data_IF_123841318896
#
_entry.id   IF_123841318896
#
_cell.length_a   1.000
_cell.length_b   1.000
_cell.length_c   1.000
_cell.angle_alpha   90.00
_cell.angle_beta   90.00
_cell.angle_gamma   90.00
#
_symmetry.space_group_name_H-M   'P 1'
#
loop_
_entity.id
_entity.type
_entity.pdbx_description
1 polymer ?
#
# COMPACT_ATOMS: atom_id res chain seq x y z
N UNK A 1 -2.76 3.35 0.32
CA UNK A 1 -2.10 3.16 -1.18
C UNK A 1 -0.85 4.03 -1.28
N UNK A 2 0.53 3.61 -2.07
CA UNK A 2 0.96 4.36 -2.33
C UNK A 2 0.88 5.02 -3.74
N UNK A 3 1.41 6.22 -3.67
CA UNK A 3 1.21 7.64 -4.50
C UNK A 3 2.56 7.79 -5.17
N UNK A 4 2.57 8.15 -6.40
CA UNK A 4 3.81 8.53 -6.89
C UNK A 4 3.60 9.65 -8.11
N UNK A 5 4.93 10.18 -8.88
CA UNK A 5 4.56 10.80 -9.76
C UNK A 5 4.41 10.01 -11.09
N UNK A 6 3.53 10.08 -11.69
CA UNK A 6 3.86 9.70 -12.86
C UNK A 6 4.44 9.70 -14.06
N UNK A 7 5.97 11.04 -13.69
CA UNK A 7 6.32 10.92 -14.73
C UNK A 7 7.89 10.14 -14.60
N UNK A 8 7.95 10.16 -12.73
CA UNK A 8 8.77 9.08 -12.31
C UNK A 8 8.88 7.71 -12.72
N UNK A 9 7.79 7.36 -12.07
CA UNK A 9 7.49 5.78 -12.31
C UNK A 9 7.64 5.55 -13.70
N UNK A 10 7.21 6.54 -15.05
CA UNK A 10 7.52 5.73 -16.69
C UNK A 10 9.13 5.61 -16.44
N UNK A 11 9.61 6.91 -16.02
CA UNK A 11 11.17 6.97 -16.48
C UNK A 11 11.79 6.34 -15.48
N UNK A 12 11.14 5.37 -14.72
CA UNK A 12 12.45 4.66 -13.55
C UNK A 12 11.36 3.66 -12.50
N UNK A 13 11.31 2.81 -13.93
CA UNK A 13 10.16 1.53 -13.60
C UNK A 13 10.73 0.27 -12.34
N UNK A 14 11.98 -0.14 -12.81
CA UNK A 14 12.47 -0.66 -11.92
C UNK A 14 12.77 -0.09 -10.55
N UNK A 15 13.09 1.19 -10.47
CA UNK A 15 13.19 1.60 -9.06
C UNK A 15 12.13 2.02 -8.46
N UNK A 16 11.10 1.99 -9.12
CA UNK A 16 9.22 2.30 -8.70
C UNK A 16 8.77 0.60 -8.43
N UNK A 17 9.33 -0.32 -8.86
CA UNK A 17 9.10 -1.57 -8.49
C UNK A 17 10.01 -1.98 -7.68
N UNK A 18 10.92 -1.57 -6.97
CA UNK A 18 11.70 -1.79 -5.92
C UNK A 18 11.46 -1.33 -4.92
N UNK A 19 11.09 -0.17 -5.13
CA UNK A 19 10.68 0.51 -3.74
C UNK A 19 9.16 -0.17 -3.10
N UNK A 20 8.12 -0.43 -4.28
CA UNK A 20 6.97 -1.23 -3.62
C UNK A 20 7.30 -2.73 -3.12
N UNK A 21 7.99 -3.38 -3.55
CA UNK A 21 8.57 -4.77 -3.18
C UNK A 21 9.24 -4.85 -2.27
N UNK A 22 9.97 -3.20 -1.49
CA UNK A 22 10.66 -3.35 -0.16
C UNK A 22 9.06 -2.85 0.83
N UNK A 23 7.98 -2.27 0.20
CA UNK A 23 6.84 -2.19 0.91
C UNK A 23 6.23 -3.69 1.56
N UNK A 24 6.08 -3.95 0.16
CA UNK A 24 5.35 -5.47 0.24
C UNK A 24 5.88 -6.51 1.09
N UNK A 25 7.42 -6.71 1.31
CA UNK A 25 7.98 -7.16 2.22
C UNK A 25 8.11 -6.98 3.58
N UNK A 26 7.91 -5.68 3.63
CA UNK A 26 8.00 -4.64 5.75
C UNK A 26 6.31 -5.32 5.08
N UNK A 27 5.28 -5.23 4.61
CA UNK A 27 4.37 -5.45 5.39
C UNK A 27 4.21 -7.41 5.41
N UNK A 28 4.69 -8.26 5.15
CA UNK A 28 4.72 -9.45 5.39
C UNK A 28 5.69 -9.52 6.60
N UNK A 29 6.75 -8.59 6.92
CA UNK A 29 7.57 -8.96 8.36
C UNK A 29 6.11 -8.05 9.43
N UNK A 30 5.55 -7.56 9.12
CA UNK A 30 4.80 -7.05 10.10
C UNK A 30 3.83 -8.00 11.10
N UNK A 31 3.31 -9.14 10.04
CA UNK A 31 2.89 -10.54 10.10
C UNK A 31 3.43 -11.66 11.16
N UNK A 32 4.73 -12.00 10.10
CA UNK A 32 5.89 -13.04 10.53
C UNK A 32 6.37 -12.96 11.75
N UNK A 33 6.46 -11.39 11.99
CA UNK A 33 7.61 -10.98 13.52
C UNK A 33 6.81 -9.49 13.99
N UNK A 34 6.17 -9.54 14.35
CA UNK A 34 5.27 -8.70 15.08
C UNK A 34 6.37 -7.81 16.03
N UNK A 35 6.67 -8.73 17.04
CA UNK A 35 7.52 -7.97 17.65
C UNK A 35 8.46 -7.56 17.66
N UNK A 36 9.39 -8.07 16.56
CA UNK A 36 10.18 -7.29 16.03
C UNK A 36 10.14 -5.84 15.03
N UNK A 37 8.83 -5.50 14.15
CA UNK A 37 8.42 -4.69 14.04
C UNK A 37 7.93 -4.04 14.46
N UNK A 38 7.74 -4.22 16.11
CA UNK A 38 6.94 -3.07 17.11
C UNK A 38 8.35 -2.54 17.49
N UNK A 39 9.15 -3.11 17.88
CA UNK A 39 10.34 -2.71 18.63
C UNK A 39 11.60 -2.06 17.63
N UNK A 40 11.21 -2.13 16.31
CA UNK A 40 11.85 -1.30 14.99
C UNK A 40 11.01 0.03 14.81
N UNK A 41 9.80 -0.36 15.35
CA UNK A 41 9.20 1.31 15.31
C UNK A 41 9.30 2.44 16.46
N UNK A 42 9.72 1.53 17.43
CA UNK A 42 9.90 2.27 18.76
C UNK A 42 11.50 2.88 18.79
N UNK A 43 12.25 1.50 18.49
CA UNK A 43 13.78 2.20 18.61
C UNK A 43 14.02 3.48 17.61
N UNK A 44 13.04 3.14 16.06
CA UNK A 44 13.49 4.40 15.10
C UNK A 44 12.81 5.71 15.79
N UNK A 45 11.72 5.72 16.72
CA UNK A 45 11.02 6.72 17.46
C UNK A 45 10.10 7.50 16.21
N UNK A 46 9.64 6.10 15.52
CA UNK A 46 7.95 6.42 15.33
C UNK A 46 6.86 6.66 15.93
N UNK A 47 6.77 5.64 17.15
CA UNK A 47 5.80 5.35 18.45
C UNK A 47 6.97 5.30 19.51
N UNK A 48 6.00 5.69 20.77
CA UNK A 48 6.61 5.69 22.01
C UNK A 48 6.73 4.82 22.76
N UNK A 49 5.48 3.65 22.47
CA UNK A 49 4.86 2.74 23.57
C UNK A 49 4.69 1.14 22.56
N UNK A 50 5.72 0.43 22.94
CA UNK A 50 6.05 -0.46 22.26
C UNK A 50 4.32 -1.41 22.43
N UNK A 51 3.72 -1.67 23.40
CA UNK A 51 2.33 -2.28 23.73
C UNK A 51 1.35 -1.92 22.37
N UNK A 52 1.43 -0.48 22.80
CA UNK A 52 0.70 -0.15 21.47
C UNK A 52 0.77 -0.67 20.10
N UNK A 53 1.72 -0.37 19.76
CA UNK A 53 2.99 -1.16 18.48
C UNK A 53 2.80 -2.48 18.18
N UNK A 54 2.74 -2.91 19.21
CA UNK A 54 2.55 -4.65 18.51
C UNK A 54 1.28 -5.34 19.04
N UNK A 55 0.29 -4.75 19.44
CA UNK A 55 -0.98 -4.63 19.52
C UNK A 55 -1.84 -4.50 18.17
N UNK A 56 -0.98 -3.05 17.93
CA UNK A 56 -1.95 -2.60 15.96
C UNK A 56 -1.31 -3.61 15.33
N UNK A 57 0.48 -3.92 15.62
CA UNK A 57 0.99 -5.15 14.40
C UNK A 57 -0.23 -6.41 14.46
N UNK A 58 -0.57 -6.74 15.82
CA UNK A 58 -1.55 -8.03 15.73
C UNK A 58 -2.92 -8.02 15.02
N UNK A 59 -3.44 -6.65 15.24
CA UNK A 59 -5.01 -6.18 14.59
C UNK A 59 -4.81 -6.31 13.13
N UNK A 60 -3.92 -5.45 12.57
CA UNK A 60 -3.83 -4.93 11.54
C UNK A 60 -3.42 -6.40 10.43
N UNK A 61 -4.13 -6.51 9.27
CA UNK A 61 -4.01 -7.70 8.08
C UNK A 61 -3.15 -7.38 7.57
N UNK A 62 -1.91 -6.91 7.61
CA UNK A 62 -0.93 -6.81 6.75
C UNK A 62 -0.42 -7.49 5.59
N UNK A 63 -0.71 -8.92 5.71
CA UNK A 63 -0.23 -9.48 4.53
C UNK A 63 -1.77 -9.93 3.89
N UNK A 64 -2.87 -9.17 3.54
CA UNK A 64 -4.04 -9.57 3.07
C UNK A 64 -4.09 -8.52 1.64
N UNK A 65 -2.78 -7.85 1.25
CA UNK A 65 -2.59 -7.17 0.32
C UNK A 65 -2.68 -8.04 -0.96
N UNK A 66 -2.03 -9.12 -0.98
CA UNK A 66 -2.59 -10.26 -2.18
C UNK A 66 -3.95 -10.59 -2.45
N UNK A 67 -4.79 -10.22 -1.56
CA UNK A 67 -6.20 -11.10 -2.04
C UNK A 67 -6.93 -9.42 -1.95
N UNK A 68 -6.54 -8.40 -1.36
CA UNK A 68 -7.12 -7.01 -1.49
C UNK A 68 -7.39 -6.49 -3.09
N UNK A 69 -8.56 -6.06 -3.02
CA UNK A 69 -9.20 -5.52 -4.21
C UNK A 69 -8.70 -3.60 -4.02
N UNK A 70 -7.84 -3.61 -4.84
CA UNK A 70 -7.03 -1.95 -4.44
C UNK A 70 -8.01 -1.06 -5.45
N UNK A 71 -8.64 -1.52 -6.70
CA UNK A 71 -9.14 -0.72 -7.53
C UNK A 71 -10.52 -0.80 -7.04
N UNK A 72 -11.26 -1.45 -6.37
CA UNK A 72 -12.41 -1.47 -6.15
C UNK A 72 -12.53 -0.52 -4.48
N UNK A 73 -11.60 -0.38 -3.95
CA UNK A 73 -11.58 0.63 -3.11
C UNK A 73 -11.32 2.00 -3.25
N UNK A 74 -10.33 1.86 -4.47
CA UNK A 74 -10.58 3.57 -5.12
C UNK A 74 -11.42 3.87 -5.81
N UNK A 75 -12.46 2.62 -6.06
CA UNK A 75 -13.89 3.46 -6.82
C UNK A 75 -14.83 3.74 -5.97
N UNK A 76 -14.82 3.44 -5.22
CA UNK A 76 -15.30 3.48 -4.11
C UNK A 76 -15.41 5.19 -3.49
N UNK A 77 -14.10 5.29 -3.00
CA UNK A 77 -13.53 6.95 -2.59
C UNK A 77 -14.12 7.68 -3.88
N UNK A 78 -13.47 7.39 -5.44
CA UNK A 78 -13.27 8.68 -6.33
C UNK A 78 -15.23 8.45 -6.58
N UNK A 79 -16.25 7.51 -6.42
CA UNK A 79 -17.11 7.95 -6.62
C UNK A 79 -17.82 9.00 -5.19
N UNK A 80 -17.46 8.63 -3.92
CA UNK A 80 -18.13 10.11 -3.15
C UNK A 80 -17.74 10.82 -2.88
N UNK A 81 -16.31 10.76 -3.83
CA UNK A 81 -15.81 12.56 -3.66
C UNK A 81 -16.41 13.15 -4.99
N UNK A 82 -17.05 12.83 -6.11
CA UNK A 82 -17.51 13.02 -7.34
C UNK A 82 -18.66 13.33 -6.69
N UNK A 83 -19.06 12.44 -6.09
CA UNK A 83 -20.93 12.74 -5.71
C UNK A 83 -20.58 14.01 -4.99
N UNK A 84 -20.05 14.33 -4.36
CA UNK A 84 -20.05 15.62 -3.61
C UNK A 84 -19.35 17.08 -4.05
N UNK A 85 -18.93 16.91 -5.35
CA UNK A 85 -17.92 17.61 -6.21
C UNK A 85 -16.98 17.92 -5.44
N UNK A 86 -16.38 17.19 -4.94
CA UNK A 86 -14.58 17.66 -4.34
C UNK A 86 -13.68 16.99 -5.51
N UNK A 87 -14.11 16.47 -6.18
CA UNK A 87 -13.25 16.25 -7.47
C UNK A 87 -13.85 16.10 -8.65
N UNK A 88 -13.57 16.63 -9.81
CA UNK A 88 -14.63 16.70 -10.69
C UNK A 88 -14.44 15.49 -12.01
N UNK A 89 -13.38 15.02 -12.18
CA UNK A 89 -13.09 13.75 -12.48
C UNK A 89 -14.28 12.29 -12.61
N UNK A 90 -14.65 11.91 -13.64
CA UNK A 90 -15.20 10.61 -13.05
C UNK A 90 -15.11 9.46 -12.42
N UNK A 91 -15.17 8.02 -11.38
CA UNK A 91 -14.36 7.45 -11.25
C UNK A 91 -13.48 6.28 -12.14
N UNK A 92 -13.86 6.33 -13.23
CA UNK A 92 -13.85 5.37 -14.44
C UNK A 92 -12.35 6.23 -14.91
N UNK A 93 -12.26 7.41 -15.30
CA UNK A 93 -11.17 8.29 -15.50
C UNK A 93 -10.13 8.29 -14.83
N UNK A 94 -10.17 8.44 -13.40
CA UNK A 94 -9.50 8.32 -12.63
C UNK A 94 -8.68 6.64 -12.22
N UNK A 95 -9.50 5.88 -12.42
CA UNK A 95 -9.01 4.17 -12.64
C UNK A 95 -8.17 4.39 -13.94
N UNK A 96 -8.80 4.43 -15.34
CA UNK A 96 -7.89 4.33 -16.39
C UNK A 96 -6.85 5.16 -16.19
N UNK A 97 -6.57 6.24 -16.00
CA UNK A 97 -5.58 7.33 -16.01
C UNK A 97 -4.64 7.49 -14.77
N UNK A 98 -5.38 7.43 -13.81
CA UNK A 98 -4.60 7.50 -12.20
C UNK A 98 -4.19 6.12 -11.84
N UNK A 99 -4.37 4.94 -12.13
CA UNK A 99 -4.01 3.48 -11.66
C UNK A 99 -2.68 2.82 -12.40
N UNK A 100 -1.79 2.40 -11.57
CA UNK A 100 -0.59 1.38 -12.13
C UNK A 100 -0.64 0.37 -11.56
N UNK A 101 -0.86 -0.67 -11.68
CA UNK A 101 -1.30 -1.87 -11.15
C UNK A 101 -0.25 -3.43 -12.33
N UNK A 102 1.00 -2.91 -12.51
CA UNK A 102 1.46 -3.55 -13.83
C UNK A 102 2.78 -4.17 -12.02
N UNK A 103 3.15 -3.33 -11.64
CA UNK A 103 4.48 -3.98 -10.72
C UNK A 103 3.72 -4.49 -9.29
N UNK A 104 2.24 -4.29 -8.82
CA UNK A 104 2.02 -4.92 -8.26
C UNK A 104 1.57 -6.13 -8.76
N UNK A 105 0.75 -6.06 -9.93
CA UNK A 105 0.95 -7.72 -10.20
C UNK A 105 2.26 -8.64 -10.46
N UNK A 106 3.04 -8.13 -10.90
CA UNK A 106 4.37 -8.70 -11.17
C UNK A 106 4.80 -9.34 -10.00
N UNK A 107 4.51 -8.49 -8.70
CA UNK A 107 4.99 -8.30 -7.51
C UNK A 107 4.39 -9.69 -6.72
N UNK A 108 3.16 -9.99 -6.81
CA UNK A 108 2.12 -10.93 -6.57
C UNK A 108 2.64 -12.43 -6.75
N UNK A 109 2.75 -12.19 -8.42
CA UNK A 109 3.82 -13.46 -8.53
C UNK A 109 4.85 -14.00 -8.08
N UNK A 110 6.02 -13.15 -7.58
CA UNK A 110 7.26 -13.08 -7.57
C UNK A 110 7.18 -13.72 -5.65
N UNK A 111 6.17 -12.93 -5.07
CA UNK A 111 6.24 -12.90 -3.62
C UNK A 111 4.98 -13.89 -3.40
N UNK A 112 4.40 -14.65 -3.50
CA UNK A 112 4.15 -15.94 -3.40
C UNK A 112 4.25 -16.61 -2.25
N UNK A 113 3.18 -16.65 -1.04
CA UNK A 113 3.91 -17.30 0.15
C UNK A 113 4.29 -18.73 -0.19
#
# INVERSE_FOLDING_TARGET
MVAGNREFVRKHPVASKAVLRAILKAADLCVTEPARAARRLVDGGFTPRYDYALQTLNEVPYDKWREYDHEDTLRFYALRLHEVGIIKSSPQKIIAEGTDWRFLNELKRELKA
#
